data_IF_428417940342
#
_entry.id   IF_428417940342
#
_cell.length_a   1.000
_cell.length_b   1.000
_cell.length_c   1.000
_cell.angle_alpha   90.00
_cell.angle_beta   90.00
_cell.angle_gamma   90.00
#
_symmetry.space_group_name_H-M   'P 1'
#
loop_
_entity.id
_entity.type
_entity.pdbx_description
1 polymer ?
#
# COMPACT_ATOMS: atom_id res chain seq x y z
N UNK A 1 45.39 57.20 57.16
CA UNK A 1 46.10 57.01 56.41
C UNK A 1 46.44 55.78 55.62
N UNK A 2 46.78 55.89 54.10
CA UNK A 2 46.76 55.42 53.10
C UNK A 2 46.01 55.05 52.31
N UNK A 3 45.75 55.25 51.12
CA UNK A 3 45.62 55.09 50.14
C UNK A 3 45.61 54.38 49.17
N UNK A 4 44.09 53.54 48.68
CA UNK A 4 44.31 52.71 47.18
C UNK A 4 44.22 53.39 46.05
N UNK A 5 45.00 53.01 45.32
CA UNK A 5 45.46 53.56 43.87
C UNK A 5 44.21 52.34 43.10
N UNK A 6 43.08 53.39 42.37
CA UNK A 6 42.36 52.48 41.70
C UNK A 6 43.01 52.65 39.92
N UNK A 7 43.37 51.28 39.15
CA UNK A 7 43.32 50.90 38.16
C UNK A 7 42.41 50.60 37.31
N UNK A 8 42.56 51.50 36.37
CA UNK A 8 40.88 51.43 35.22
C UNK A 8 41.57 50.12 33.90
N UNK A 9 40.80 49.34 34.14
CA UNK A 9 41.05 48.07 33.20
C UNK A 9 39.64 48.42 31.95
N UNK A 10 40.39 49.01 31.03
CA UNK A 10 39.36 49.13 29.50
C UNK A 10 39.22 47.72 28.79
N UNK A 11 37.79 47.14 29.33
CA UNK A 11 37.36 45.81 28.61
C UNK A 11 36.85 45.85 27.46
N UNK A 12 37.94 45.74 26.43
CA UNK A 12 37.05 46.00 24.93
C UNK A 12 36.28 45.09 24.50
N UNK A 13 34.74 45.23 24.51
CA UNK A 13 33.97 43.96 23.76
C UNK A 13 33.99 43.72 22.23
N UNK A 14 35.10 42.65 21.85
CA UNK A 14 34.92 42.24 20.70
C UNK A 14 33.75 41.32 20.70
N UNK A 15 32.37 42.32 19.61
CA UNK A 15 31.63 41.66 19.24
C UNK A 15 31.55 40.58 17.83
N UNK A 16 31.76 39.12 18.23
CA UNK A 16 32.12 37.92 17.33
C UNK A 16 30.73 38.09 16.54
N UNK A 17 30.07 38.67 15.69
CA UNK A 17 28.56 38.16 14.90
C UNK A 17 28.93 36.74 14.65
N UNK A 18 28.34 35.66 15.37
CA UNK A 18 27.88 34.97 14.57
C UNK A 18 26.86 34.62 13.31
N UNK A 19 27.21 35.29 12.38
CA UNK A 19 26.28 34.90 11.46
C UNK A 19 26.57 32.93 10.98
N UNK A 20 25.29 32.70 11.90
CA UNK A 20 24.74 31.66 11.67
C UNK A 20 24.29 31.22 10.15
N UNK A 21 25.17 31.07 9.53
CA UNK A 21 25.11 30.21 8.03
C UNK A 21 23.87 29.12 7.85
N UNK A 22 22.72 29.58 7.83
CA UNK A 22 21.63 28.74 7.48
C UNK A 22 22.42 27.89 5.93
N UNK A 23 22.63 26.43 6.38
CA UNK A 23 23.35 25.94 5.30
C UNK A 23 22.21 25.33 4.78
N UNK A 24 22.39 25.86 3.61
CA UNK A 24 21.62 25.73 2.39
C UNK A 24 21.73 24.26 2.14
N UNK A 25 20.80 22.81 2.54
CA UNK A 25 21.89 21.60 1.52
C UNK A 25 21.87 21.97 0.61
N UNK A 26 22.79 21.20 0.39
CA UNK A 26 23.29 21.82 -1.44
C UNK A 26 23.16 20.00 -2.20
N UNK A 27 21.86 20.21 -2.98
CA UNK A 27 21.59 19.36 -3.11
C UNK A 27 22.82 17.91 -3.79
N UNK A 28 23.28 17.20 -3.87
CA UNK A 28 24.61 16.43 -4.43
C UNK A 28 24.36 16.84 -6.35
N UNK A 29 24.91 17.20 -6.82
CA UNK A 29 24.44 17.39 -8.25
C UNK A 29 24.28 16.05 -8.63
N UNK A 30 24.78 14.90 -8.50
CA UNK A 30 24.65 13.78 -9.01
C UNK A 30 23.76 12.38 -7.87
N UNK A 31 22.71 13.16 -7.35
CA UNK A 31 21.34 12.56 -6.87
C UNK A 31 20.31 13.11 -7.14
N UNK A 32 19.31 12.13 -7.76
CA UNK A 32 18.02 12.36 -7.76
C UNK A 32 16.88 12.19 -6.80
N UNK A 33 16.55 12.74 -6.50
CA UNK A 33 15.96 13.33 -5.01
C UNK A 33 14.26 12.95 -5.51
N UNK A 34 13.65 11.92 -4.74
CA UNK A 34 12.62 11.25 -4.72
C UNK A 34 11.83 12.58 -3.84
N UNK A 35 10.44 12.52 -3.73
CA UNK A 35 9.48 12.99 -2.58
C UNK A 35 8.09 12.46 -2.08
N UNK A 36 8.14 12.04 -1.00
CA UNK A 36 7.10 11.28 -0.25
C UNK A 36 6.48 12.00 0.63
N UNK A 37 5.16 12.24 1.13
CA UNK A 37 4.23 12.19 2.08
C UNK A 37 3.95 10.87 2.68
N UNK A 38 4.34 10.43 3.51
CA UNK A 38 3.76 9.17 4.49
C UNK A 38 3.12 8.98 5.35
N UNK A 39 1.97 8.17 5.90
CA UNK A 39 1.61 8.49 6.99
C UNK A 39 2.92 7.69 8.53
N UNK A 40 3.64 8.30 8.50
CA UNK A 40 4.32 8.32 9.89
C UNK A 40 3.68 8.03 11.56
N UNK A 41 2.67 8.93 11.52
CA UNK A 41 2.02 9.21 12.74
C UNK A 41 0.23 8.62 12.28
N UNK A 42 -0.55 9.03 13.41
CA UNK A 42 -2.23 8.54 12.62
C UNK A 42 -2.54 7.22 12.91
N UNK A 43 -3.49 7.14 12.31
CA UNK A 43 -3.81 5.74 12.19
C UNK A 43 -3.84 4.83 11.13
N UNK A 44 -3.14 5.39 10.19
CA UNK A 44 -2.21 4.38 9.02
C UNK A 44 -0.78 4.39 9.11
N UNK A 45 -0.09 4.70 10.77
CA UNK A 45 1.55 5.02 11.08
C UNK A 45 1.43 3.22 10.59
N UNK A 46 1.27 2.14 10.67
CA UNK A 46 2.09 0.97 10.52
C UNK A 46 1.91 0.69 9.24
N UNK A 47 1.04 1.05 8.17
CA UNK A 47 0.90 0.94 6.76
C UNK A 47 1.78 2.31 5.84
N UNK A 48 1.94 3.24 6.89
CA UNK A 48 2.81 4.14 6.50
C UNK A 48 4.37 3.90 6.49
N UNK A 49 4.52 3.00 7.96
CA UNK A 49 6.22 2.48 7.87
C UNK A 49 6.72 1.26 7.05
N UNK A 50 5.27 0.82 6.56
CA UNK A 50 5.42 -0.54 5.63
C UNK A 50 5.86 -0.27 4.56
N UNK A 51 5.18 1.09 3.84
CA UNK A 51 5.36 1.87 2.67
C UNK A 51 6.58 2.40 2.58
N UNK A 52 7.29 2.97 3.89
CA UNK A 52 8.74 3.94 3.54
C UNK A 52 9.80 2.65 3.96
N UNK A 53 9.80 1.48 4.29
CA UNK A 53 10.98 1.04 4.63
C UNK A 53 10.91 0.06 3.22
N UNK A 54 9.54 0.09 2.20
CA UNK A 54 9.81 -0.41 0.81
C UNK A 54 10.22 0.35 -0.09
N UNK A 55 9.95 1.42 0.14
CA UNK A 55 11.00 2.91 -0.06
C UNK A 55 12.43 3.12 0.08
N UNK A 56 12.88 2.78 1.04
CA UNK A 56 14.09 3.30 1.62
C UNK A 56 14.81 1.47 1.16
N UNK A 57 14.73 0.50 1.22
CA UNK A 57 15.32 -0.71 0.94
C UNK A 57 15.76 -0.80 -0.71
N UNK A 58 14.01 -0.30 -1.46
CA UNK A 58 15.04 -0.14 -2.96
C UNK A 58 15.70 0.59 -3.40
N UNK A 59 15.74 1.84 -2.81
CA UNK A 59 16.76 3.05 -2.83
C UNK A 59 17.80 2.62 -2.44
N UNK A 60 18.02 1.61 -1.42
CA UNK A 60 19.58 1.59 -0.54
C UNK A 60 19.82 0.15 -2.16
N UNK A 61 19.12 -0.49 -2.50
CA UNK A 61 19.36 -1.94 -3.20
C UNK A 61 19.66 -1.02 -4.80
N UNK A 62 19.22 0.35 -5.13
CA UNK A 62 19.54 0.80 -6.59
C UNK A 62 20.74 1.52 -6.55
N UNK A 63 21.10 1.92 -5.07
CA UNK A 63 22.05 2.88 -5.02
C UNK A 63 23.58 1.78 -5.19
N UNK A 64 23.54 0.41 -4.02
CA UNK A 64 24.43 -0.66 -3.99
C UNK A 64 25.19 -0.74 -5.01
N UNK A 65 24.08 -1.05 -6.15
CA UNK A 65 24.25 -1.93 -7.37
C UNK A 65 24.61 -0.82 -8.29
N UNK A 66 25.04 0.23 -7.85
CA UNK A 66 26.16 1.72 -9.00
C UNK A 66 25.27 2.87 -9.13
N UNK A 67 23.61 2.71 -8.73
CA UNK A 67 22.83 3.83 -8.91
C UNK A 67 22.30 4.02 -10.69
N UNK A 68 21.79 4.82 -11.17
CA UNK A 68 20.99 5.26 -11.91
C UNK A 68 21.85 5.56 -13.29
N UNK A 69 21.91 5.82 -14.39
CA UNK A 69 22.70 5.62 -15.53
C UNK A 69 21.46 6.49 -16.37
N UNK A 70 22.12 8.24 -16.83
CA UNK A 70 21.87 8.90 -17.78
C UNK A 70 22.64 9.41 -18.47
N UNK A 71 22.68 9.17 -19.64
CA UNK A 71 23.94 9.65 -20.12
C UNK A 71 25.12 9.05 -19.92
N UNK A 72 26.26 10.09 -19.55
CA UNK A 72 27.28 9.68 -19.39
C UNK A 72 27.49 9.72 -17.65
N UNK A 73 26.66 10.08 -16.98
CA UNK A 73 26.36 10.27 -15.30
C UNK A 73 25.71 9.81 -15.04
N UNK A 74 26.31 8.93 -13.81
CA UNK A 74 25.51 8.10 -12.82
C UNK A 74 25.19 8.93 -11.56
N UNK A 75 23.84 8.78 -11.49
CA UNK A 75 23.10 9.26 -10.14
C UNK A 75 22.49 7.89 -9.51
N UNK A 76 22.91 8.91 -8.04
CA UNK A 76 21.91 7.89 -6.54
C UNK A 76 20.74 8.46 -6.41
N UNK A 77 20.30 7.40 -5.94
CA UNK A 77 18.84 8.10 -5.58
C UNK A 77 18.79 8.31 -3.82
N UNK A 78 17.81 9.74 -3.97
CA UNK A 78 17.56 9.98 -2.41
C UNK A 78 16.10 10.36 -2.27
N UNK A 79 15.49 10.33 -1.25
CA UNK A 79 14.22 10.84 -0.90
C UNK A 79 14.26 11.74 0.74
N UNK A 80 12.97 12.39 0.33
CA UNK A 80 12.56 13.24 1.19
C UNK A 80 11.89 12.76 1.52
N UNK A 81 11.42 12.86 3.10
CA UNK A 81 9.81 12.57 3.70
C UNK A 81 9.68 13.42 4.62
N UNK A 82 8.01 13.44 4.20
CA UNK A 82 7.14 14.36 5.54
C UNK A 82 6.15 13.16 5.71
N UNK A 83 6.21 13.48 7.24
CA UNK A 83 4.66 13.13 7.77
C UNK A 83 3.52 13.48 7.45
N UNK A 84 2.58 12.84 6.56
CA UNK A 84 0.85 13.39 6.50
C UNK A 84 -0.05 13.27 7.69
N UNK A 85 0.17 12.57 8.48
CA UNK A 85 -0.73 12.66 9.82
C UNK A 85 -1.66 11.91 9.45
N UNK A 86 -1.47 10.71 8.31
CA UNK A 86 -2.47 10.07 8.14
C UNK A 86 -4.15 10.79 7.71
N UNK A 87 -3.79 12.24 7.61
CA UNK A 87 -4.48 13.23 7.03
C UNK A 87 -4.48 13.97 5.77
N UNK A 88 -5.75 13.84 4.68
CA UNK A 88 -5.88 14.31 3.50
C UNK A 88 -5.51 15.47 3.14
N UNK A 89 -5.75 16.73 4.53
CA UNK A 89 -5.20 18.12 4.51
C UNK A 89 -3.90 17.84 4.21
N UNK A 90 -3.16 17.55 5.30
CA UNK A 90 -1.56 17.68 5.82
C UNK A 90 -1.25 16.90 4.39
N UNK A 91 -1.54 15.64 3.99
CA UNK A 91 -0.99 15.72 2.48
C UNK A 91 -0.70 16.58 1.35
N UNK A 92 -2.31 17.06 1.42
CA UNK A 92 -2.24 17.98 0.08
C UNK A 92 -1.08 18.89 0.67
N UNK A 93 -1.17 19.48 1.39
CA UNK A 93 -0.01 20.53 2.14
C UNK A 93 1.45 20.14 1.87
N UNK A 94 1.89 18.96 2.16
CA UNK A 94 3.42 18.47 1.85
C UNK A 94 3.38 18.21 0.37
N UNK A 95 2.91 17.86 0.15
CA UNK A 95 2.51 18.13 -1.30
C UNK A 95 3.07 19.13 -2.06
N UNK A 96 2.82 20.11 -2.27
CA UNK A 96 2.79 21.84 -2.30
C UNK A 96 4.29 21.69 -2.10
N UNK A 97 4.50 21.69 -0.98
CA UNK A 97 5.96 21.63 -0.15
C UNK A 97 6.61 20.81 -0.76
N UNK A 98 6.55 19.64 -0.87
CA UNK A 98 7.87 18.93 -1.42
C UNK A 98 8.10 19.89 -3.38
N UNK A 99 6.51 19.83 -3.98
CA UNK A 99 7.33 20.23 -5.35
C UNK A 99 7.89 21.85 -5.22
N UNK A 100 7.40 23.01 -4.72
CA UNK A 100 7.14 24.29 -4.48
C UNK A 100 8.78 24.33 -4.06
N UNK A 101 8.97 24.10 -2.48
CA UNK A 101 9.57 24.66 -1.63
C UNK A 101 11.02 23.76 -1.84
N UNK A 102 10.62 22.79 -1.80
CA UNK A 102 11.90 21.47 -1.85
C UNK A 102 12.48 21.54 -3.21
N UNK A 103 11.42 21.70 -4.35
CA UNK A 103 12.04 21.55 -5.86
C UNK A 103 11.79 20.36 -6.13
N UNK A 104 11.99 19.24 -5.32
CA UNK A 104 11.11 17.67 -5.78
C UNK A 104 10.12 17.62 -7.02
N UNK A 105 11.19 16.78 -7.80
CA UNK A 105 10.54 16.86 -9.30
C UNK A 105 9.62 15.15 -9.57
N UNK A 106 9.57 14.32 -8.98
CA UNK A 106 8.75 12.84 -8.55
C UNK A 106 8.95 12.66 -7.48
N UNK A 107 7.15 12.41 -7.63
CA UNK A 107 6.86 11.99 -6.16
C UNK A 107 6.60 10.40 -6.28
N UNK A 108 6.92 9.84 -4.64
CA UNK A 108 6.52 8.59 -4.37
C UNK A 108 5.01 8.49 -3.69
N UNK A 109 4.26 7.79 -4.08
CA UNK A 109 2.97 7.86 -3.47
C UNK A 109 2.44 7.78 -1.86
N UNK A 110 1.37 8.14 -1.61
CA UNK A 110 1.61 7.68 -0.48
C UNK A 110 0.54 6.91 0.49
N UNK A 111 0.30 6.10 1.20
CA UNK A 111 -0.46 5.00 2.12
C UNK A 111 -1.91 5.68 1.83
N UNK A 112 -2.67 4.94 1.19
CA UNK A 112 -4.04 5.72 1.15
C UNK A 112 -4.90 5.84 0.25
N UNK A 113 -5.94 5.42 -0.63
CA UNK A 113 -6.53 5.79 -1.32
C UNK A 113 -7.28 7.50 -1.29
N UNK A 114 -7.46 7.23 0.06
CA UNK A 114 -8.27 8.60 0.34
C UNK A 114 -6.99 9.69 0.42
N UNK A 115 -5.68 9.53 0.60
CA UNK A 115 -4.31 10.55 0.69
C UNK A 115 -3.99 10.67 -0.86
N UNK A 116 -4.09 9.40 -1.67
CA UNK A 116 -3.86 9.65 -2.83
C UNK A 116 -4.71 10.67 -3.81
N UNK A 117 -6.08 10.39 -3.12
CA UNK A 117 -6.69 11.28 -3.84
C UNK A 117 -6.73 12.86 -3.76
N UNK A 118 -6.16 13.09 -2.69
CA UNK A 118 -5.95 14.54 -1.96
C UNK A 118 -4.74 15.36 -2.74
N UNK A 119 -4.02 14.12 -2.55
CA UNK A 119 -2.64 14.95 -3.80
C UNK A 119 -2.94 14.55 -5.09
N UNK A 120 -3.15 14.01 -5.59
CA UNK A 120 -3.37 13.64 -7.15
C UNK A 120 -3.73 15.43 -7.73
N UNK A 121 -4.51 15.79 -7.63
CA UNK A 121 -4.62 17.83 -8.35
C UNK A 121 -3.67 17.99 -8.09
N UNK A 122 -2.26 18.15 -7.02
CA UNK A 122 -1.25 18.96 -6.74
C UNK A 122 -0.20 18.58 -7.79
N UNK A 123 0.09 17.00 -8.16
CA UNK A 123 0.76 16.18 -9.23
C UNK A 123 0.38 16.78 -10.26
N UNK A 124 -1.13 16.82 -11.02
CA UNK A 124 -1.39 16.73 -11.66
C UNK A 124 -1.39 18.66 -12.84
N UNK A 125 -1.49 19.18 -11.63
CA UNK A 125 -1.76 20.78 -11.55
C UNK A 125 0.32 20.85 -11.94
N UNK A 126 1.09 20.31 -11.14
CA UNK A 126 2.31 20.79 -11.16
C UNK A 126 2.79 20.30 -12.53
N UNK A 127 2.38 19.29 -13.09
CA UNK A 127 2.71 18.20 -13.72
C UNK A 127 3.92 17.38 -13.42
N UNK A 128 4.13 17.20 -12.46
CA UNK A 128 5.41 15.86 -11.55
C UNK A 128 4.72 14.86 -11.63
N UNK A 129 5.54 14.10 -12.58
CA UNK A 129 4.92 12.36 -12.51
C UNK A 129 5.24 11.40 -10.95
N UNK A 130 3.93 11.23 -10.65
CA UNK A 130 3.73 10.22 -9.37
C UNK A 130 3.91 8.75 -9.58
N UNK A 131 4.83 7.97 -8.52
CA UNK A 131 4.47 6.49 -9.02
C UNK A 131 3.66 6.13 -7.46
N UNK A 132 2.98 5.28 -7.82
CA UNK A 132 1.87 5.29 -6.29
C UNK A 132 2.00 3.57 -6.44
N UNK A 133 2.23 3.04 -5.28
CA UNK A 133 2.39 1.75 -4.47
C UNK A 133 1.21 1.09 -3.58
N UNK A 134 0.49 2.41 -2.91
CA UNK A 134 -0.41 2.36 -2.20
C UNK A 134 -1.45 2.67 -2.26
N UNK A 135 -2.18 3.26 -3.05
CA UNK A 135 -3.40 3.82 -3.19
C UNK A 135 -4.42 3.09 -4.50
N UNK A 136 -5.26 2.40 -4.57
CA UNK A 136 -5.53 1.31 -4.92
C UNK A 136 -6.95 2.01 -5.83
N UNK A 137 -7.77 2.63 -5.02
CA UNK A 137 -9.18 3.29 -5.68
C UNK A 137 -9.08 3.61 -7.47
N UNK A 138 -10.52 2.29 -8.14
CA UNK A 138 -10.33 2.91 -9.43
C UNK A 138 -10.48 4.69 -9.68
N UNK A 139 -11.28 4.86 -8.56
CA UNK A 139 -11.69 6.74 -8.94
C UNK A 139 -10.39 7.58 -9.13
N UNK A 140 -9.63 7.13 -8.41
CA UNK A 140 -8.26 7.45 -8.88
C UNK A 140 -7.76 8.05 -10.38
N UNK A 141 -8.25 7.31 -10.89
CA UNK A 141 -7.96 6.99 -12.35
C UNK A 141 -8.58 7.41 -13.45
N UNK A 142 -9.63 8.03 -12.76
CA UNK A 142 -11.42 8.11 -13.58
C UNK A 142 -11.44 9.70 -14.17
N UNK A 143 -10.30 10.57 -13.50
CA UNK A 143 -10.29 11.64 -13.51
C UNK A 143 -9.51 12.96 -15.21
N UNK A 144 -9.04 12.06 -15.92
CA UNK A 144 -8.20 12.42 -16.64
C UNK A 144 -6.86 12.31 -16.41
N UNK A 145 -6.40 12.57 -15.27
CA UNK A 145 -5.25 12.84 -14.55
C UNK A 145 -4.09 12.34 -15.53
N UNK A 146 -2.80 12.32 -15.95
CA UNK A 146 -1.91 12.09 -17.03
C UNK A 146 -0.64 11.93 -15.80
N UNK A 147 -0.53 12.23 -15.18
CA UNK A 147 0.76 12.22 -13.82
C UNK A 147 0.50 11.58 -12.97
N UNK A 148 -0.25 10.03 -12.52
CA UNK A 148 -0.44 9.17 -12.06
C UNK A 148 -0.21 7.58 -12.18
N UNK A 149 0.48 7.07 -11.71
CA UNK A 149 1.06 5.68 -12.68
C UNK A 149 0.93 4.23 -11.06
N UNK A 150 0.31 3.61 -10.78
CA UNK A 150 -0.10 3.02 -10.15
C UNK A 150 0.40 1.45 -10.51
N UNK A 151 1.60 0.98 -9.55
CA UNK A 151 2.20 -0.47 -10.10
C UNK A 151 0.99 -1.59 -9.38
N UNK A 152 -0.08 -1.15 -8.72
CA UNK A 152 -0.74 -2.08 -8.32
C UNK A 152 -2.12 -2.53 -9.03
N UNK A 153 -2.64 -4.00 -8.84
CA UNK A 153 -4.10 -4.00 -9.32
C UNK A 153 -4.79 -3.07 -8.47
N UNK A 154 -6.41 -2.24 -8.93
CA UNK A 154 -7.32 -1.59 -8.47
C UNK A 154 -8.04 -2.33 -7.47
N UNK A 155 -8.73 -1.81 -6.16
CA UNK A 155 -9.11 -2.47 -5.23
C UNK A 155 -10.37 -3.01 -5.35
N UNK A 156 -11.41 -2.69 -6.51
CA UNK A 156 -12.36 -3.71 -7.43
C UNK A 156 -11.75 -5.01 -7.28
N UNK A 157 -10.80 -5.35 -7.24
CA UNK A 157 -9.92 -6.34 -7.53
C UNK A 157 -9.73 -7.48 -6.36
N UNK A 158 -9.96 -7.37 -5.22
CA UNK A 158 -9.31 -7.63 -4.19
C UNK A 158 -9.79 -8.68 -3.29
N UNK A 159 -11.19 -8.31 -3.39
CA UNK A 159 -12.01 -9.73 -3.00
C UNK A 159 -12.92 -10.61 -3.77
N UNK A 160 -12.95 -9.82 -5.45
CA UNK A 160 -13.46 -10.65 -6.44
C UNK A 160 -13.04 -12.40 -6.47
N UNK A 161 -12.04 -12.83 -6.33
CA UNK A 161 -11.72 -14.34 -5.93
C UNK A 161 -11.98 -14.83 -4.74
N UNK A 162 -12.47 -14.40 -3.99
CA UNK A 162 -13.39 -15.04 -2.51
C UNK A 162 -14.66 -15.43 -3.22
N UNK A 163 -15.51 -14.57 -3.79
CA UNK A 163 -16.43 -14.36 -4.68
C UNK A 163 -16.62 -15.64 -5.57
N UNK A 164 -15.84 -15.54 -6.30
CA UNK A 164 -15.61 -16.52 -7.31
C UNK A 164 -14.84 -18.02 -6.99
N UNK A 165 -14.04 -18.03 -6.20
CA UNK A 165 -14.14 -19.34 -4.80
C UNK A 165 -15.64 -19.75 -4.56
N UNK A 166 -16.28 -18.68 -4.00
CA UNK A 166 -17.39 -19.31 -3.09
C UNK A 166 -18.35 -19.81 -4.27
N UNK A 167 -18.90 -19.33 -5.27
CA UNK A 167 -19.19 -19.73 -6.37
C UNK A 167 -18.70 -21.45 -7.21
N UNK A 168 -17.08 -21.40 -7.03
CA UNK A 168 -16.69 -22.76 -7.51
C UNK A 168 -17.02 -24.00 -6.18
N UNK A 169 -16.71 -23.33 -5.06
CA UNK A 169 -17.12 -24.56 -4.30
C UNK A 169 -18.83 -24.13 -3.58
N UNK A 170 -19.65 -23.81 -4.13
CA UNK A 170 -21.34 -23.73 -3.86
C UNK A 170 -21.64 -25.26 -3.41
N UNK A 171 -21.13 -26.26 -4.14
CA UNK A 171 -21.42 -27.29 -3.76
C UNK A 171 -20.82 -28.32 -2.90
N UNK A 172 -19.64 -27.74 -2.14
CA UNK A 172 -19.22 -28.28 -0.80
C UNK A 172 -20.64 -27.81 0.17
N UNK A 173 -21.38 -26.58 0.13
CA UNK A 173 -21.94 -25.76 1.30
C UNK A 173 -23.36 -26.50 0.52
N UNK A 174 -23.60 -28.01 0.24
CA UNK A 174 -25.57 -28.27 -0.92
C UNK A 174 -25.32 -26.88 -1.17
N UNK A 175 -25.38 -26.44 -1.91
CA UNK A 175 -25.59 -25.00 -2.81
C UNK A 175 -25.44 -25.14 -3.95
N UNK A 176 -26.03 -24.27 -4.77
CA UNK A 176 -25.53 -23.72 -6.41
C UNK A 176 -25.09 -22.04 -6.09
N UNK A 177 -24.31 -21.49 -7.39
CA UNK A 177 -23.72 -20.01 -6.82
C UNK A 177 -24.83 -19.07 -6.53
N UNK A 178 -26.16 -19.18 -7.09
CA UNK A 178 -27.29 -18.00 -7.39
C UNK A 178 -27.98 -18.36 -6.12
N UNK A 179 -27.62 -19.39 -5.17
CA UNK A 179 -28.34 -19.58 -4.04
C UNK A 179 -27.82 -19.71 -2.82
N UNK A 180 -26.01 -18.92 -2.90
CA UNK A 180 -25.41 -18.02 -2.04
C UNK A 180 -25.82 -17.07 -1.63
N UNK A 181 -25.67 -16.58 -0.64
CA UNK A 181 -25.91 -14.82 0.30
C UNK A 181 -24.63 -14.70 0.67
N UNK A 182 -24.34 -13.45 0.50
CA UNK A 182 -23.33 -12.63 0.45
C UNK A 182 -23.41 -11.67 1.71
N UNK A 183 -22.51 -11.07 2.31
CA UNK A 183 -23.15 -10.12 3.80
C UNK A 183 -22.02 -9.59 3.40
N UNK A 184 -21.90 -8.01 3.35
CA UNK A 184 -20.41 -7.15 3.18
C UNK A 184 -20.57 -5.82 4.45
N UNK A 185 -19.76 -6.08 5.04
CA UNK A 185 -19.17 -4.69 6.12
C UNK A 185 -17.82 -4.17 5.52
N UNK A 186 -18.30 -2.97 5.08
CA UNK A 186 -17.24 -2.18 4.49
C UNK A 186 -17.11 -1.23 4.64
N UNK A 187 -15.79 -0.43 5.40
CA UNK A 187 -15.51 0.62 5.72
C UNK A 187 -15.67 1.87 4.62
N UNK A 188 -16.26 3.26 5.17
CA UNK A 188 -16.90 3.77 4.50
C UNK A 188 -15.66 5.20 3.92
N UNK A 189 -14.52 4.64 3.12
CA UNK A 189 -13.20 5.45 2.47
C UNK A 189 -13.31 4.61 1.15
N UNK A 190 -12.62 5.58 0.09
CA UNK A 190 -12.27 5.03 -1.24
C UNK A 190 -11.86 3.66 -1.68
N UNK A 191 -11.35 3.39 -0.84
CA UNK A 191 -10.47 1.82 -1.19
C UNK A 191 -11.70 0.93 -0.51
N UNK A 192 -12.11 0.88 0.29
CA UNK A 192 -13.07 0.06 0.57
C UNK A 192 -14.81 0.04 -0.48
N UNK A 193 -14.97 1.01 0.01
CA UNK A 193 -15.86 1.32 -1.14
C UNK A 193 -16.23 1.16 -2.74
N UNK A 194 -14.67 0.89 -3.52
CA UNK A 194 -14.56 0.46 -4.42
C UNK A 194 -13.81 -1.16 -4.21
N UNK A 195 -13.57 -1.41 -3.04
CA UNK A 195 -13.77 -3.14 -3.24
C UNK A 195 -15.52 -3.73 -3.01
N UNK A 196 -15.74 -3.01 -2.32
CA UNK A 196 -17.65 -3.35 -2.27
C UNK A 196 -17.97 -3.33 -3.48
N UNK A 197 -17.98 -2.25 -4.62
CA UNK A 197 -18.36 -2.27 -6.37
C UNK A 197 -18.04 -3.26 -6.88
N UNK A 198 -16.10 -4.20 -6.75
CA UNK A 198 -16.11 -4.95 -7.50
C UNK A 198 -16.79 -6.59 -6.85
N UNK A 199 -16.94 -6.78 -5.38
CA UNK A 199 -17.69 -7.56 -4.75
C UNK A 199 -19.07 -7.68 -5.19
N UNK A 200 -19.70 -6.31 -5.60
CA UNK A 200 -21.14 -6.70 -5.83
C UNK A 200 -21.35 -6.82 -6.97
N UNK A 201 -20.57 -6.37 -8.08
CA UNK A 201 -20.49 -6.96 -9.52
C UNK A 201 -20.28 -8.53 -9.85
N UNK A 202 -19.44 -8.77 -8.75
CA UNK A 202 -18.56 -10.38 -9.11
C UNK A 202 -20.31 -11.09 -8.38
N UNK A 203 -20.76 -10.78 -7.33
CA UNK A 203 -22.05 -11.30 -6.24
C UNK A 203 -22.90 -11.34 -7.95
N UNK A 204 -22.83 -10.49 -8.33
CA UNK A 204 -24.38 -10.10 -9.46
C UNK A 204 -23.81 -11.37 -10.39
N UNK A 205 -22.88 -11.52 -11.20
CA UNK A 205 -22.05 -11.99 -12.20
C UNK A 205 -22.66 -13.57 -11.53
N UNK A 206 -22.63 -13.82 -10.64
CA UNK A 206 -22.87 -15.72 -9.65
C UNK A 206 -24.28 -15.35 -9.92
N UNK A 207 -25.01 -14.61 -9.54
CA UNK A 207 -26.25 -14.68 -9.26
C UNK A 207 -26.55 -14.58 -7.80
N UNK A 208 -25.38 -14.32 -6.86
CA UNK A 208 -25.45 -14.03 -5.88
C UNK A 208 -26.45 -13.49 -5.00
N UNK A 209 -27.09 -13.59 -4.20
CA UNK A 209 -28.02 -13.05 -2.99
C UNK A 209 -27.23 -12.19 -1.81
N UNK A 210 -27.29 -10.47 -2.74
CA UNK A 210 -26.56 -10.09 -1.18
C UNK A 210 -27.80 -9.71 -0.03
N UNK A 211 -27.58 -9.67 0.97
CA UNK A 211 -28.44 -9.73 1.65
C UNK A 211 -27.97 -9.02 3.31
N UNK A 212 -27.03 -8.46 3.14
CA UNK A 212 -26.43 -7.86 3.92
C UNK A 212 -25.29 -6.71 3.00
N UNK A 213 -25.45 -5.21 3.49
CA UNK A 213 -24.56 -4.34 2.22
C UNK A 213 -24.33 -3.49 3.70
N UNK A 214 -23.61 -3.60 4.79
CA UNK A 214 -22.95 -2.34 5.89
C UNK A 214 -22.17 -1.31 5.54
N UNK A 215 -22.26 -0.07 5.32
CA UNK A 215 -20.72 0.78 5.32
C UNK A 215 -21.02 1.28 7.02
N UNK A 216 -19.47 1.24 7.47
CA UNK A 216 -19.16 1.23 8.74
C UNK A 216 -18.12 2.57 8.84
N UNK A 217 -18.74 3.36 9.67
CA UNK A 217 -17.36 4.25 9.72
C UNK A 217 -15.96 3.96 9.58
N UNK A 218 -15.24 5.12 9.04
CA UNK A 218 -13.97 4.82 8.88
C UNK A 218 -13.37 4.19 10.84
N UNK A 219 -12.32 3.40 10.07
CA UNK A 219 -11.40 3.21 11.01
C UNK A 219 -12.24 1.42 12.33
N UNK A 220 -13.12 1.17 11.52
CA UNK A 220 -14.30 -0.28 11.93
C UNK A 220 -14.01 -0.32 13.02
N UNK A 221 -14.52 0.23 14.40
CA UNK A 221 -14.21 0.14 15.44
C UNK A 221 -14.67 -0.89 16.27
N UNK A 222 -16.04 -0.76 15.61
CA UNK A 222 -17.41 -1.73 16.02
C UNK A 222 -18.06 -2.67 14.66
N UNK A 223 -18.38 -3.76 14.81
CA UNK A 223 -19.17 -4.69 13.93
C UNK A 223 -20.16 -5.22 14.51
N UNK A 224 -20.78 -5.48 16.06
CA UNK A 224 -21.33 -5.87 16.72
C UNK A 224 -22.63 -5.66 15.89
N UNK A 225 -23.49 -5.01 15.39
CA UNK A 225 -25.00 -4.72 14.94
C UNK A 225 -24.47 -5.25 13.48
N UNK A 226 -23.27 -5.41 12.51
CA UNK A 226 -23.69 -6.06 11.12
C UNK A 226 -23.34 -7.69 12.02
N UNK A 227 -22.64 -8.15 12.92
CA UNK A 227 -22.18 -9.21 13.24
C UNK A 227 -24.09 -9.87 13.70
N UNK A 228 -24.70 -9.30 14.50
CA UNK A 228 -25.77 -9.49 14.64
C UNK A 228 -27.03 -9.94 13.86
N UNK A 229 -26.58 -9.32 12.52
CA UNK A 229 -28.04 -9.22 11.22
C UNK A 229 -27.00 -10.75 10.99
N UNK A 230 -25.94 -10.72 10.82
CA UNK A 230 -24.94 -12.06 10.23
C UNK A 230 -25.44 -13.44 10.69
N UNK A 231 -25.64 -13.76 12.06
CA UNK A 231 -26.04 -14.45 12.85
C UNK A 231 -27.57 -14.76 12.95
N UNK A 232 -28.76 -13.52 12.21
CA UNK A 232 -29.98 -13.92 11.86
C UNK A 232 -29.72 -14.04 10.47
N UNK A 233 -29.42 -13.85 10.00
CA UNK A 233 -29.18 -14.10 7.93
C UNK A 233 -28.56 -15.23 7.48
N UNK A 234 -28.09 -15.50 8.56
CA UNK A 234 -26.73 -16.93 7.82
C UNK A 234 -26.47 -16.59 6.70
N UNK A 235 -25.31 -15.85 6.52
CA UNK A 235 -25.01 -15.70 4.76
C UNK A 235 -24.08 -16.79 4.97
N UNK A 236 -23.61 -16.90 3.71
CA UNK A 236 -22.37 -18.42 3.04
C UNK A 236 -21.17 -17.72 3.27
N UNK A 237 -21.03 -16.17 2.54
CA UNK A 237 -20.11 -15.71 2.32
C UNK A 237 -20.48 -14.00 3.22
N UNK A 238 -19.26 -13.57 4.24
CA UNK A 238 -18.76 -12.06 4.92
C UNK A 238 -17.88 -12.32 4.18
N UNK A 239 -17.79 -10.92 3.63
CA UNK A 239 -16.79 -10.09 3.04
C UNK A 239 -16.45 -9.05 4.05
N UNK A 240 -15.14 -8.68 3.89
CA UNK A 240 -14.73 -7.40 5.47
C UNK A 240 -13.58 -6.71 4.55
N UNK A 241 -13.72 -5.41 4.28
CA UNK A 241 -12.74 -4.51 4.31
C UNK A 241 -12.72 -2.91 5.02
N UNK A 242 -11.81 -3.21 5.32
CA UNK A 242 -11.18 -2.16 6.29
C UNK A 242 -9.56 -2.24 6.18
N UNK A 243 -9.08 -1.12 6.75
CA UNK A 243 -7.50 -0.70 7.06
C UNK A 243 -7.27 -1.83 7.72
N UNK A 244 -6.22 -2.02 8.48
CA UNK A 244 -6.05 -2.77 9.30
C UNK A 244 -5.76 -3.17 10.81
N UNK A 245 -6.65 -1.95 11.16
CA UNK A 245 -7.41 -1.70 12.55
C UNK A 245 -8.62 -2.60 12.35
N UNK A 246 -9.48 -2.51 11.20
CA UNK A 246 -10.61 -2.70 11.05
C UNK A 246 -10.64 -4.16 10.70
N UNK A 247 -9.54 -4.77 9.55
CA UNK A 247 -9.68 -6.28 9.43
C UNK A 247 -9.30 -6.96 11.23
N UNK A 248 -8.63 -6.62 11.87
CA UNK A 248 -7.89 -6.66 13.55
C UNK A 248 -9.91 -6.72 14.30
N UNK A 249 -10.28 -5.62 14.42
CA UNK A 249 -11.26 -5.45 15.05
C UNK A 249 -12.79 -6.82 14.01
N UNK A 250 -12.40 -6.78 13.03
CA UNK A 250 -13.16 -7.76 12.46
C UNK A 250 -13.25 -9.33 12.98
N UNK A 251 -11.91 -9.79 12.82
CA UNK A 251 -11.55 -11.07 13.41
C UNK A 251 -11.64 -11.23 14.56
N UNK A 252 -11.10 -10.28 15.49
CA UNK A 252 -11.52 -10.27 16.92
C UNK A 252 -13.06 -10.35 17.42
N UNK A 253 -14.27 -9.83 16.69
CA UNK A 253 -15.42 -9.88 16.86
C UNK A 253 -16.37 -10.98 16.88
N UNK A 254 -15.81 -11.22 15.31
CA UNK A 254 -16.30 -12.73 14.77
C UNK A 254 -15.88 -14.01 15.56
N UNK A 255 -14.78 -14.33 16.07
CA UNK A 255 -14.25 -15.07 17.10
C UNK A 255 -15.21 -14.77 18.40
N UNK A 256 -14.94 -13.97 18.86
CA UNK A 256 -16.02 -13.26 20.53
C UNK A 256 -17.20 -13.16 20.85
N UNK A 257 -17.71 -13.17 19.44
CA UNK A 257 -19.24 -13.22 19.22
C UNK A 257 -19.64 -14.87 18.67
N UNK A 258 -18.65 -15.91 18.13
CA UNK A 258 -18.85 -17.39 18.19
C UNK A 258 -19.68 -17.37 16.89
N UNK A 259 -19.55 -16.16 15.38
CA UNK A 259 -20.19 -15.81 14.56
C UNK A 259 -19.51 -17.21 13.41
N UNK A 260 -20.18 -18.06 12.99
CA UNK A 260 -20.39 -18.76 12.31
C UNK A 260 -20.43 -18.87 10.99
N UNK A 261 -19.93 -18.65 10.00
CA UNK A 261 -19.62 -18.13 8.28
C UNK A 261 -18.88 -18.91 7.51
N UNK A 262 -19.54 -19.66 6.76
CA UNK A 262 -18.63 -20.98 5.68
C UNK A 262 -17.44 -20.10 5.41
N UNK A 263 -17.33 -18.86 4.63
CA UNK A 263 -16.44 -18.33 3.85
C UNK A 263 -16.29 -16.68 4.94
N UNK A 264 -15.03 -15.97 5.46
CA UNK A 264 -14.99 -15.29 5.76
C UNK A 264 -13.74 -14.65 5.33
N UNK A 265 -13.94 -13.37 4.00
CA UNK A 265 -12.35 -12.69 3.34
C UNK A 265 -12.62 -11.56 3.69
N UNK A 266 -11.16 -11.16 3.88
CA UNK A 266 -10.79 -9.81 4.16
C UNK A 266 -10.20 -9.46 3.47
N UNK A 267 -9.76 -8.15 3.89
CA UNK A 267 -8.29 -7.17 3.57
C UNK A 267 -7.58 -6.80 4.73
N UNK A 268 -6.33 -6.96 4.12
CA UNK A 268 -5.29 -6.20 4.87
C UNK A 268 -5.05 -7.68 6.61
N UNK A 269 -4.94 -8.58 6.31
CA UNK A 269 -4.90 -9.41 7.12
C UNK A 269 -3.37 -9.60 7.53
N UNK A 270 -2.69 -9.49 6.21
CA UNK A 270 -0.99 -9.67 6.98
C UNK A 270 -0.46 -8.23 7.64
N UNK A 271 -1.20 -7.12 7.12
CA UNK A 271 -0.44 -5.64 7.84
C UNK A 271 -1.31 -5.87 9.11
N UNK A 272 -2.06 -6.59 9.37
CA UNK A 272 -2.78 -7.07 10.71
C UNK A 272 -2.02 -7.23 11.43
N UNK A 273 -1.63 -8.43 10.71
CA UNK A 273 -0.79 -9.82 11.54
C UNK A 273 -1.95 -10.68 12.19
N UNK A 274 -2.93 -10.90 11.35
CA UNK A 274 -4.09 -11.45 11.73
C UNK A 274 -3.50 -12.72 12.35
N UNK A 275 -2.71 -13.39 11.77
CA UNK A 275 -2.34 -15.33 12.21
C UNK A 275 -1.30 -15.32 13.68
N UNK A 276 -0.47 -14.18 13.57
CA UNK A 276 0.31 -14.27 14.24
C UNK A 276 -0.46 -13.48 15.96
N UNK A 277 -1.64 -12.40 15.68
CA UNK A 277 -1.94 -12.01 16.96
C UNK A 277 -3.16 -12.67 17.55
N UNK A 278 -4.03 -13.26 16.57
CA UNK A 278 -4.95 -13.93 16.61
C UNK A 278 -5.11 -15.56 16.82
N UNK A 279 -4.19 -16.11 16.27
CA UNK A 279 -4.08 -17.59 16.30
C UNK A 279 -4.87 -18.11 16.12
N UNK A 280 -5.87 -19.05 16.31
CA UNK A 280 -7.04 -20.06 16.23
C UNK A 280 -7.90 -19.26 15.77
N UNK A 281 -7.89 -17.69 16.33
CA UNK A 281 -9.33 -17.37 15.73
C UNK A 281 -9.31 -16.88 14.17
N UNK A 282 -8.08 -16.57 14.02
CA UNK A 282 -7.50 -15.98 12.43
C UNK A 282 -7.42 -17.62 11.28
N UNK A 283 -7.61 -18.67 11.68
CA UNK A 283 -7.70 -19.50 10.95
C UNK A 283 -9.08 -19.94 10.25
N UNK A 284 -8.50 -20.62 8.36
CA UNK A 284 -9.85 -20.37 7.41
C UNK A 284 -10.33 -19.33 7.25
N UNK A 285 -9.63 -17.70 7.54
CA UNK A 285 -10.04 -16.67 7.04
C UNK A 285 -9.28 -16.50 6.03
N UNK A 286 -9.59 -16.07 4.60
CA UNK A 286 -9.38 -15.86 3.29
C UNK A 286 -8.73 -13.79 3.21
N UNK A 287 -7.67 -14.21 2.82
CA UNK A 287 -6.84 -12.63 2.71
C UNK A 287 -6.52 -12.37 1.90
N UNK A 288 -7.13 -11.23 1.09
CA UNK A 288 -6.96 -10.39 -0.06
C UNK A 288 -5.36 -9.81 -0.27
N UNK A 289 -4.50 -10.32 -1.18
CA UNK A 289 -3.29 -9.68 -0.96
C UNK A 289 -2.64 -9.13 -2.31
N UNK A 290 -1.69 -8.59 -2.43
CA UNK A 290 -1.09 -7.57 -3.72
C UNK A 290 -0.35 -8.97 -4.45
N UNK A 291 0.56 -9.34 -3.49
CA UNK A 291 1.76 -10.09 -3.43
C UNK A 291 1.80 -11.14 -2.01
N UNK A 292 2.16 -11.99 -2.56
CA UNK A 292 3.05 -13.05 -1.76
C UNK A 292 4.89 -13.61 -2.13
N UNK A 293 5.52 -13.94 -0.86
CA UNK A 293 6.82 -14.26 -1.17
C UNK A 293 6.42 -15.38 -1.95
N UNK A 294 6.00 -16.28 -2.31
CA UNK A 294 5.90 -17.66 -2.71
C UNK A 294 5.92 -17.34 -4.26
N UNK A 295 4.96 -16.37 -4.94
CA UNK A 295 5.13 -16.36 -6.58
C UNK A 295 6.22 -16.29 -6.99
N UNK A 296 6.10 -16.49 -8.17
CA UNK A 296 7.41 -17.08 -9.30
C UNK A 296 7.95 -15.88 -10.06
N UNK A 297 7.18 -14.51 -9.82
CA UNK A 297 7.95 -13.68 -9.83
C UNK A 297 9.53 -13.30 -9.71
N UNK A 298 10.22 -12.46 -10.72
CA UNK A 298 11.67 -12.33 -10.37
C UNK A 298 12.34 -11.36 -11.73
N UNK A 299 13.33 -10.71 -10.76
CA UNK A 299 13.85 -9.79 -11.57
C UNK A 299 15.35 -9.50 -11.11
N UNK A 300 15.96 -8.76 -11.77
CA UNK A 300 17.68 -8.77 -11.89
C UNK A 300 18.20 -7.74 -10.52
N UNK A 301 17.26 -6.75 -9.70
CA UNK A 301 17.78 -6.45 -8.75
C UNK A 301 17.44 -6.67 -7.52
N UNK A 302 16.16 -7.79 -7.13
CA UNK A 302 16.21 -8.65 -5.96
C UNK A 302 16.47 -9.62 -6.45
N UNK A 303 16.44 -10.12 -7.28
CA UNK A 303 16.21 -11.80 -7.82
C UNK A 303 14.85 -12.24 -7.79
N UNK A 304 14.39 -13.28 -6.85
CA UNK A 304 12.87 -13.67 -6.82
C UNK A 304 11.81 -12.91 -5.64
N UNK A 305 10.90 -13.40 -5.63
CA UNK A 305 9.83 -12.55 -4.88
C UNK A 305 10.37 -12.96 -3.55
N UNK A 306 10.60 -14.39 -2.92
CA UNK A 306 11.08 -14.76 -1.83
C UNK A 306 12.68 -14.26 -1.45
N UNK A 307 13.51 -13.77 -2.50
CA UNK A 307 15.00 -12.87 -2.20
C UNK A 307 14.45 -11.89 -1.62
N UNK A 308 13.45 -11.01 -2.32
CA UNK A 308 12.82 -9.74 -1.66
C UNK A 308 12.60 -10.03 -0.32
N UNK A 309 12.03 -10.50 0.01
CA UNK A 309 11.14 -10.88 1.20
C UNK A 309 12.33 -11.40 2.14
N UNK A 310 12.99 -12.22 2.17
CA UNK A 310 14.37 -12.28 2.60
C UNK A 310 15.21 -11.28 3.39
N UNK A 311 15.49 -10.62 2.24
CA UNK A 311 16.16 -9.18 2.43
C UNK A 311 15.38 -8.02 3.14
N UNK A 312 14.33 -7.97 3.33
CA UNK A 312 13.45 -7.17 4.09
C UNK A 312 13.17 -7.53 5.41
N UNK A 313 13.26 -8.87 5.83
CA UNK A 313 12.88 -9.55 6.88
C UNK A 313 14.56 -9.45 7.29
N UNK A 314 15.29 -9.71 6.98
CA UNK A 314 16.77 -9.01 7.50
C UNK A 314 17.40 -7.87 7.80
N UNK A 315 16.36 -7.07 7.07
CA UNK A 315 17.14 -5.75 7.26
C UNK A 315 16.14 -5.10 8.54
N UNK A 316 14.61 -5.52 8.74
CA UNK A 316 13.89 -4.74 9.13
C UNK A 316 12.94 -5.23 10.36
N UNK A 317 13.48 -7.00 10.46
CA UNK A 317 13.21 -7.95 11.66
C UNK A 317 11.86 -8.26 11.76
N UNK A 318 10.87 -8.12 10.53
CA UNK A 318 9.90 -8.41 10.62
C UNK A 318 9.24 -9.17 9.18
N UNK A 319 7.98 -10.17 9.49
CA UNK A 319 7.82 -10.54 7.98
C UNK A 319 6.95 -9.02 6.75
N UNK A 320 7.47 -9.42 5.27
CA UNK A 320 7.25 -8.68 4.61
C UNK A 320 5.75 -8.56 4.19
N UNK A 321 5.29 -7.21 4.79
CA UNK A 321 3.83 -7.24 3.89
C UNK A 321 3.84 -7.33 2.63
N UNK A 322 2.24 -6.88 1.89
CA UNK A 322 2.90 -6.68 0.63
C UNK A 322 2.64 -4.90 0.05
N UNK A 323 2.23 -4.09 1.16
CA UNK A 323 2.49 -2.82 0.51
C UNK A 323 3.89 -2.32 0.59
N UNK A 324 5.14 -3.07 1.69
CA UNK A 324 6.58 -2.78 1.45
C UNK A 324 7.07 -3.38 -0.04
N UNK A 325 6.55 -4.35 -0.64
CA UNK A 325 7.03 -5.39 -1.55
C UNK A 325 6.44 -4.01 -3.20
N UNK A 326 4.95 -3.73 -2.99
CA UNK A 326 4.51 -3.29 -3.87
C UNK A 326 4.96 -1.53 -3.81
N UNK A 327 5.34 -1.10 -2.62
CA UNK A 327 6.39 0.68 -2.46
C UNK A 327 7.78 0.28 -3.05
N UNK A 328 8.34 -1.21 -2.97
CA UNK A 328 9.82 -0.79 -3.15
C UNK A 328 9.82 -0.97 -5.19
N UNK A 329 8.25 -1.85 -5.54
CA UNK A 329 8.34 -1.62 -6.89
C UNK A 329 7.94 -0.76 -7.78
N UNK A 330 7.35 0.48 -7.07
CA UNK A 330 7.38 2.04 -7.43
C UNK A 330 8.43 2.70 -7.23
N UNK A 331 9.61 2.29 -6.80
CA UNK A 331 10.78 2.91 -6.68
C UNK A 331 11.68 2.19 -7.69
N UNK A 332 11.87 0.77 -7.97
CA UNK A 332 12.18 0.42 -9.48
C UNK A 332 11.49 1.30 -10.50
N UNK A 333 10.09 0.85 -10.73
CA UNK A 333 9.64 1.69 -11.82
C UNK A 333 9.46 2.67 -11.92
N UNK A 334 10.47 4.42 -11.02
CA UNK A 334 10.77 5.17 -11.54
C UNK A 334 11.87 5.02 -12.04
N UNK A 335 12.91 3.98 -11.35
CA UNK A 335 14.85 3.44 -11.57
C UNK A 335 14.87 2.85 -13.62
N UNK A 336 13.54 2.32 -13.55
CA UNK A 336 13.28 2.14 -15.01
C UNK A 336 12.99 3.27 -15.61
N UNK A 337 12.07 4.02 -15.25
CA UNK A 337 11.99 4.91 -16.04
C UNK A 337 12.78 6.16 -16.65
N UNK A 338 13.71 6.05 -15.85
CA UNK A 338 14.63 7.14 -15.82
C UNK A 338 16.12 6.99 -16.61
N UNK A 339 15.96 5.66 -16.65
CA UNK A 339 16.92 4.67 -17.69
C UNK A 339 16.60 4.67 -18.64
N UNK A 340 15.21 4.24 -19.60
CA UNK A 340 14.59 4.96 -20.72
C UNK A 340 14.84 5.82 -21.06
N UNK A 341 14.19 6.69 -19.93
CA UNK A 341 14.40 8.21 -20.82
C UNK A 341 15.69 8.74 -20.89
N UNK A 342 16.18 8.65 -20.30
CA UNK A 342 17.68 9.42 -20.78
C UNK A 342 18.10 10.71 -20.00
N UNK A 343 17.08 10.99 -19.39
CA UNK A 343 16.72 12.51 -18.83
C UNK A 343 16.24 12.11 -17.59
N UNK A 344 16.07 13.68 -17.18
CA UNK A 344 15.16 14.17 -15.70
C UNK A 344 14.16 15.05 -16.22
N UNK A 345 14.17 15.65 -17.12
CA UNK A 345 12.77 16.16 -17.96
C UNK A 345 11.56 15.65 -17.73
N UNK A 346 10.46 16.42 -17.14
CA UNK A 346 9.10 15.96 -16.36
C UNK A 346 8.57 14.85 -17.60
N UNK A 347 8.19 15.89 -18.55
CA UNK A 347 7.48 14.64 -19.43
C UNK A 347 8.11 13.77 -20.22
N UNK A 348 9.59 13.99 -20.48
CA UNK A 348 9.94 12.58 -21.04
C UNK A 348 10.30 11.57 -20.27
N UNK A 349 10.28 12.05 -18.66
CA UNK A 349 9.92 10.64 -17.73
C UNK A 349 8.56 10.26 -17.08
N UNK A 350 7.88 11.30 -17.77
CA UNK A 350 6.16 10.62 -17.54
C UNK A 350 6.05 9.74 -19.15
N UNK A 351 6.07 10.57 -19.83
CA UNK A 351 6.68 9.51 -21.12
C UNK A 351 6.97 7.94 -20.99
N UNK A 352 8.05 7.71 -20.67
CA UNK A 352 8.81 6.36 -19.98
C UNK A 352 8.40 5.85 -19.08
N UNK A 353 7.18 6.75 -18.40
CA UNK A 353 6.49 6.04 -16.80
C UNK A 353 5.04 5.30 -18.16
N UNK A 354 4.98 6.30 -19.44
CA UNK A 354 3.33 5.73 -19.57
C UNK A 354 3.39 4.44 -20.86
N UNK A 355 5.27 4.41 -20.95
CA UNK A 355 5.20 3.32 -21.74
C UNK A 355 5.89 1.75 -21.09
N UNK A 356 5.75 1.93 -19.64
CA UNK A 356 5.87 1.04 -19.01
C UNK A 356 5.13 -0.69 -19.20
N UNK A 357 6.53 -1.57 -19.47
CA UNK A 357 6.26 -2.90 -19.83
C UNK A 357 7.45 -3.86 -18.69
N UNK A 358 7.41 -4.02 -17.67
CA UNK A 358 8.55 -4.97 -17.09
C UNK A 358 7.67 -5.75 -16.11
N UNK A 359 8.99 -6.39 -16.02
CA UNK A 359 8.61 -7.84 -14.52
C UNK A 359 9.42 -7.62 -13.96
N UNK A 360 9.02 -7.52 -12.85
CA UNK A 360 9.37 -7.15 -11.20
C UNK A 360 9.22 -8.15 -10.02
N UNK A 361 10.35 -8.64 -9.13
CA UNK A 361 10.01 -9.51 -8.13
C UNK A 361 8.60 -9.21 -7.18
N UNK A 362 7.96 -8.08 -7.85
CA UNK A 362 6.24 -7.83 -6.67
C UNK A 362 5.36 -8.69 -8.17
N UNK A 363 6.09 -8.88 -9.41
CA UNK A 363 5.17 -9.05 -10.53
C UNK A 363 5.10 -8.01 -11.82
N UNK A 364 4.32 -8.13 -12.56
CA UNK A 364 4.27 -7.65 -14.06
C UNK A 364 3.26 -6.04 -13.89
N UNK A 365 4.53 -5.32 -14.67
CA UNK A 365 3.54 -4.11 -14.14
C UNK A 365 3.46 -3.54 -16.06
N UNK A 366 2.40 -3.14 -16.07
CA UNK A 366 2.48 -2.68 -17.32
C UNK A 366 1.18 -1.20 -17.53
N UNK A 367 1.38 -0.55 -17.72
CA UNK A 367 0.35 1.04 -17.32
C UNK A 367 -0.72 0.83 -18.79
N UNK A 368 -1.81 1.01 -18.72
CA UNK A 368 -2.87 2.16 -19.46
C UNK A 368 -2.63 3.27 -19.58
N UNK A 369 -3.79 3.32 -20.67
CA UNK A 369 -3.46 5.55 -20.70
C UNK A 369 -3.92 5.83 -19.38
N UNK A 370 -4.51 5.38 -18.72
CA UNK A 370 -4.78 5.97 -17.22
C UNK A 370 -3.89 6.18 -16.20
N UNK A 371 -3.09 5.09 -16.38
CA UNK A 371 -1.41 4.82 -15.92
C UNK A 371 -1.78 3.72 -14.53
N UNK A 372 -2.96 3.19 -15.31
CA UNK A 372 -3.12 2.00 -13.99
C UNK A 372 -2.26 0.65 -14.36
N UNK A 373 -1.65 -0.14 -13.64
CA UNK A 373 -1.39 -1.77 -14.13
C UNK A 373 -2.66 -2.77 -14.33
N UNK A 374 -2.78 -3.58 -15.51
CA UNK A 374 -3.66 -3.73 -16.07
C UNK A 374 -2.74 -5.26 -16.20
N UNK A 375 -2.02 -5.75 -15.74
CA UNK A 375 -0.91 -6.93 -16.04
C UNK A 375 -0.90 -7.56 -14.83
N UNK A 376 -1.47 -6.75 -13.46
CA UNK A 376 -0.85 -8.23 -12.35
C UNK A 376 -2.41 -8.42 -12.02
N UNK A 377 -2.29 -9.75 -11.83
CA UNK A 377 -3.72 -10.56 -11.05
C UNK A 377 -3.68 -9.91 -9.11
N UNK A 378 -4.76 -10.23 -8.71
CA UNK A 378 -4.58 -10.48 -6.97
C UNK A 378 -4.26 -11.26 -6.73
N UNK A 379 -3.98 -11.91 -5.60
CA UNK A 379 -3.70 -13.26 -5.08
C UNK A 379 -4.55 -13.16 -4.16
N UNK A 380 -5.04 -14.36 -3.64
CA UNK A 380 -6.41 -14.99 -2.21
C UNK A 380 -5.32 -15.69 -2.00
N UNK A 381 -5.15 -15.35 -0.59
CA UNK A 381 -4.63 -16.58 1.17
C UNK A 381 -5.36 -17.05 1.75
N UNK A 382 -5.51 -18.08 2.67
CA UNK A 382 -6.24 -18.37 3.41
C UNK A 382 -4.85 -19.06 4.49
N UNK A 383 -5.81 -18.73 6.00
CA UNK A 383 -4.48 -18.69 7.08
C UNK A 383 -4.98 -20.65 7.39
N UNK A 384 -3.88 -21.17 7.35
CA UNK A 384 -4.02 -22.19 7.69
C UNK A 384 -2.65 -22.87 8.52
N UNK A 385 -3.11 -23.48 9.15
CA UNK A 385 -1.71 -23.84 10.56
C UNK A 385 -1.05 -22.79 10.55
N UNK A 386 -1.50 -21.51 10.76
CA UNK A 386 -0.91 -19.86 11.45
C UNK A 386 -0.37 -19.43 10.12
N UNK A 387 -0.01 -20.06 9.02
CA UNK A 387 0.53 -19.38 7.46
C UNK A 387 -0.51 -19.15 6.50
N UNK A 388 -0.13 -17.78 6.17
CA UNK A 388 -0.98 -17.38 4.64
C UNK A 388 -1.26 -18.50 3.61
N UNK A 389 -1.50 -19.17 3.34
CA UNK A 389 -1.62 -20.09 2.03
C UNK A 389 -2.21 -19.68 0.82
N UNK A 390 -1.35 -19.56 -0.47
CA UNK A 390 -1.94 -19.16 -1.42
C UNK A 390 -3.32 -19.80 -2.12
N UNK A 391 -4.49 -19.46 -2.01
CA UNK A 391 -5.36 -20.30 -2.80
C UNK A 391 -6.25 -19.97 -4.29
N UNK A 392 -5.37 -18.96 -4.70
CA UNK A 392 -6.06 -18.12 -5.96
C UNK A 392 -4.83 -17.06 -6.31
N UNK A 393 -4.42 -16.84 -7.83
CA UNK A 393 -5.18 -17.83 -8.95
C UNK A 393 -4.21 -18.97 -8.92
N UNK A 394 -4.99 -19.95 -9.74
CA UNK A 394 -5.03 -21.47 -10.00
C UNK A 394 -3.40 -22.02 -10.11
N UNK A 395 -2.72 -20.50 -10.90
CA UNK A 395 -1.46 -21.29 -11.69
C UNK A 395 -0.09 -20.93 -10.23
N UNK A 396 -0.62 -20.56 -8.73
CA UNK A 396 0.12 -20.24 -7.90
C UNK A 396 -0.57 -20.91 -6.65
N UNK A 397 -1.60 -21.94 -6.28
CA UNK A 397 -2.18 -22.52 -5.56
C UNK A 397 -0.86 -23.24 -4.70
N UNK A 398 -0.97 -23.35 -3.50
CA UNK A 398 -0.11 -23.86 -2.92
C UNK A 398 -0.49 -24.92 -2.26
N UNK A 399 -2.44 -24.60 -1.68
CA UNK A 399 -3.03 -25.74 -1.02
C UNK A 399 -4.49 -25.52 -1.19
N UNK A 400 -5.19 -26.61 -0.59
CA UNK A 400 -6.61 -26.58 -1.09
C UNK A 400 -7.31 -25.72 -0.16
N UNK A 401 -8.50 -24.92 -0.74
CA UNK A 401 -9.09 -23.82 0.18
C UNK A 401 -9.99 -24.62 1.09
N UNK A 402 -10.09 -24.77 2.66
CA UNK A 402 -11.01 -25.04 3.63
C UNK A 402 -12.20 -24.77 3.56
N UNK A 403 -13.23 -25.13 2.92
CA UNK A 403 -14.53 -24.57 2.70
C UNK A 403 -15.53 -25.99 2.95
N UNK A 404 -16.43 -25.98 4.27
CA UNK A 404 -16.66 -25.03 4.83
C UNK A 404 -15.50 -24.40 5.97
N UNK A 405 -15.21 -23.22 6.55
CA UNK A 405 -14.36 -22.94 7.95
C UNK A 405 -15.50 -23.96 8.94
N UNK A 406 -14.56 -24.61 9.66
CA UNK A 406 -15.17 -25.54 10.70
C UNK A 406 -15.73 -24.31 11.29
N UNK A 407 -16.96 -24.99 12.65
CA UNK A 407 -17.38 -24.50 13.41
C UNK A 407 -15.72 -23.84 14.28
N UNK A 408 -16.59 -22.71 15.19
CA UNK A 408 -15.58 -22.30 16.18
C UNK A 408 -15.73 -22.62 17.40
#
# INVERSE_FOLDING_TARGET
MELARAVLVCLGIILLGMTGGISADTEDPDEIVLGAAVSLTGKYAQNGLNTKNGYDLAISKINETGGIKIGDKTYKLAIRYYDDESTPARGTELAERLIKQDGVKFILGPYSSGLTKAILPIVEKHKVPMVEGNGAARELFTKGYRYIFAVLSTSDQYLTPAIDLAAEHAAKLGKTPDTLKVALAMENDPFAQDVRAGVLDDAKRHGMQVVIDDQLPPELNDMSVTLTKVKALKPDVLVVSGHEKGALTAATQIDALKVNVPIVAMTHCDSAQLAEKLGKAAEHVFCAKQWHSSLAYKDDLFGTAADFAKLFRDTYDYETPYQAAQSAAAVEVFADAFSRAQSLDLEKVREALASTEIETFYGPVKFDAAGRNIAKPMVLTQVQGGEYVVVSPAEWVAGEPVIPRPSP
#
